data_IF_043136171842
#
_entry.id   IF_043136171842
#
_cell.length_a   1.000
_cell.length_b   1.000
_cell.length_c   1.000
_cell.angle_alpha   90.00
_cell.angle_beta   90.00
_cell.angle_gamma   90.00
#
_symmetry.space_group_name_H-M   'P 1'
#
loop_
_entity.id
_entity.type
_entity.pdbx_description
1 polymer ?
#
# COMPACT_ATOMS: atom_id res chain seq x y z
N UNK A 1 -6.75 20.45 -20.47
CA UNK A 1 -5.64 19.80 -21.66
C UNK A 1 -6.59 18.31 -20.42
N UNK A 2 -6.88 17.73 -21.82
CA UNK A 2 -7.61 15.74 -21.23
C UNK A 2 -6.69 15.17 -20.08
N UNK A 3 -6.67 14.35 -19.18
CA UNK A 3 -6.39 13.52 -18.84
C UNK A 3 -5.92 12.39 -19.81
N UNK A 4 -6.24 12.09 -20.80
CA UNK A 4 -5.89 11.53 -22.19
C UNK A 4 -5.25 11.91 -22.61
N UNK A 5 -4.97 13.23 -23.15
CA UNK A 5 -4.14 13.87 -23.82
C UNK A 5 -2.61 13.95 -23.19
N UNK A 6 -2.39 14.21 -21.59
CA UNK A 6 -1.29 13.86 -20.79
C UNK A 6 -0.71 12.67 -21.50
N UNK A 7 -1.35 11.62 -20.89
CA UNK A 7 -0.65 9.75 -20.81
C UNK A 7 -0.37 9.94 -22.08
N UNK A 8 -1.02 9.93 -23.59
CA UNK A 8 -0.50 9.77 -24.94
C UNK A 8 0.64 10.63 -24.91
N UNK A 9 0.91 11.86 -24.85
CA UNK A 9 2.12 12.85 -24.84
C UNK A 9 3.30 11.80 -24.30
N UNK A 10 3.07 11.37 -23.07
CA UNK A 10 4.00 10.68 -22.29
C UNK A 10 4.57 9.13 -22.17
N UNK A 11 3.31 8.41 -23.35
CA UNK A 11 3.67 6.94 -23.28
C UNK A 11 4.80 6.71 -24.03
N UNK A 12 5.13 8.13 -24.62
CA UNK A 12 6.39 7.15 -25.58
C UNK A 12 7.84 7.48 -25.00
N UNK A 13 8.21 7.18 -23.90
CA UNK A 13 9.01 7.38 -23.22
C UNK A 13 8.90 6.12 -21.93
N UNK A 14 8.47 5.24 -22.15
CA UNK A 14 7.77 4.71 -21.17
C UNK A 14 7.51 3.16 -22.48
N UNK A 15 7.33 3.30 -23.79
CA UNK A 15 7.16 2.56 -24.87
C UNK A 15 8.51 2.28 -25.26
N UNK A 16 8.85 0.82 -25.89
CA UNK A 16 10.31 0.86 -26.89
C UNK A 16 11.64 1.02 -25.92
N UNK A 17 12.60 1.49 -26.63
CA UNK A 17 14.23 1.72 -26.05
C UNK A 17 14.14 2.87 -25.09
N UNK A 18 12.86 3.37 -24.48
CA UNK A 18 13.24 4.83 -23.66
C UNK A 18 13.99 4.27 -22.54
N UNK A 19 14.74 5.96 -21.68
CA UNK A 19 15.26 5.66 -20.47
C UNK A 19 14.77 5.00 -19.73
N UNK A 20 13.44 4.80 -19.74
CA UNK A 20 12.11 4.24 -18.55
C UNK A 20 11.04 3.34 -19.00
N UNK A 21 12.24 2.58 -19.67
CA UNK A 21 11.49 1.32 -20.25
C UNK A 21 10.96 0.23 -19.07
N UNK A 22 12.09 0.02 -18.14
CA UNK A 22 11.81 -0.84 -17.05
C UNK A 22 11.00 -0.23 -15.76
N UNK A 23 10.08 1.01 -15.70
CA UNK A 23 8.63 1.33 -15.70
C UNK A 23 7.72 1.44 -16.09
N UNK A 24 7.62 1.38 -17.60
CA UNK A 24 6.53 0.74 -18.05
C UNK A 24 5.31 -0.12 -17.72
N UNK A 25 5.61 -0.85 -16.70
CA UNK A 25 4.59 -1.61 -16.01
C UNK A 25 3.76 -0.64 -14.81
N UNK A 26 4.39 0.27 -13.84
CA UNK A 26 4.19 1.02 -13.00
C UNK A 26 3.17 2.51 -13.84
N UNK A 27 3.74 2.79 -15.09
CA UNK A 27 3.08 3.54 -16.05
C UNK A 27 1.62 2.99 -16.58
N UNK A 28 1.83 2.22 -17.22
CA UNK A 28 0.55 1.50 -17.27
C UNK A 28 -0.57 1.47 -16.20
N UNK A 29 -0.33 0.65 -15.61
CA UNK A 29 -1.00 0.25 -14.25
C UNK A 29 -1.63 2.04 -13.79
N UNK A 30 -0.71 2.96 -13.72
CA UNK A 30 -1.50 4.22 -13.14
C UNK A 30 -2.71 4.84 -14.95
N UNK A 31 -2.20 4.26 -15.98
CA UNK A 31 -3.27 4.60 -17.06
C UNK A 31 -4.24 3.72 -17.24
N UNK A 32 -3.97 2.76 -16.53
CA UNK A 32 -4.93 1.56 -16.35
C UNK A 32 -6.18 2.09 -15.64
N UNK A 33 -5.41 2.26 -14.38
CA UNK A 33 -6.50 2.68 -13.33
C UNK A 33 -7.34 4.09 -13.44
N UNK A 34 -6.72 5.12 -14.84
CA UNK A 34 -7.50 6.30 -14.37
C UNK A 34 -8.17 6.47 -16.06
N UNK A 35 -8.16 5.55 -16.82
CA UNK A 35 -8.31 5.35 -18.58
C UNK A 35 -8.45 4.35 -19.26
N UNK A 36 -9.02 2.93 -18.27
CA UNK A 36 -9.51 1.47 -19.12
C UNK A 36 -10.68 1.48 -18.89
N UNK A 37 -11.14 1.62 -20.45
CA UNK A 37 -12.41 1.00 -21.11
C UNK A 37 -13.20 0.06 -20.46
N UNK A 38 -14.51 -0.49 -20.23
CA UNK A 38 -15.41 -1.76 -19.56
C UNK A 38 -15.08 -2.77 -21.07
N UNK A 39 -14.32 -3.21 -21.10
CA UNK A 39 -14.10 -4.41 -22.01
C UNK A 39 -15.76 -4.81 -21.97
N UNK A 40 -15.85 -5.48 -23.32
CA UNK A 40 -17.39 -6.43 -23.62
C UNK A 40 -16.58 -7.71 -24.46
N UNK A 41 -16.98 -8.96 -23.31
CA UNK A 41 -16.60 -10.64 -24.46
C UNK A 41 -17.39 -10.11 -25.66
N UNK A 42 -16.79 -9.84 -27.18
CA UNK A 42 -17.35 -10.13 -28.49
C UNK A 42 -17.80 -11.56 -29.08
N UNK A 43 -18.05 -12.12 -27.90
CA UNK A 43 -18.77 -13.63 -28.29
C UNK A 43 -19.73 -13.98 -27.04
N UNK A 44 -20.72 -14.62 -27.77
CA UNK A 44 -21.33 -15.41 -26.24
C UNK A 44 -20.81 -16.23 -25.70
N UNK A 45 -21.15 -17.03 -24.25
CA UNK A 45 -21.70 -16.14 -23.43
C UNK A 45 -21.32 -14.77 -23.28
N UNK A 46 -22.09 -13.67 -23.01
CA UNK A 46 -22.17 -12.56 -22.47
C UNK A 46 -21.87 -12.41 -20.93
N UNK A 47 -21.28 -12.14 -20.14
CA UNK A 47 -20.78 -12.64 -19.26
C UNK A 47 -20.15 -11.18 -19.07
N UNK A 48 -21.14 -10.34 -18.14
CA UNK A 48 -20.23 -8.90 -17.61
C UNK A 48 -20.49 -8.68 -16.27
N UNK A 49 -19.64 -8.57 -15.11
CA UNK A 49 -19.32 -8.20 -14.42
C UNK A 49 -18.87 -6.72 -14.43
N UNK A 50 -20.22 -5.86 -14.10
CA UNK A 50 -20.19 -4.30 -13.95
C UNK A 50 -19.30 -3.77 -12.84
N UNK A 51 -18.57 -4.42 -12.18
CA UNK A 51 -17.26 -4.35 -10.96
C UNK A 51 -16.25 -5.07 -11.80
N UNK A 52 -15.33 -4.22 -12.10
CA UNK A 52 -13.88 -3.90 -12.56
C UNK A 52 -12.97 -4.46 -11.47
N UNK A 53 -11.86 -5.31 -11.29
CA UNK A 53 -11.37 -5.57 -9.70
C UNK A 53 -10.75 -4.07 -9.82
N UNK A 54 -10.16 -3.00 -11.00
CA UNK A 54 -9.68 -1.57 -10.37
C UNK A 54 -10.86 -0.95 -9.88
N UNK A 55 -12.12 -1.44 -9.37
CA UNK A 55 -12.88 -0.32 -9.26
C UNK A 55 -13.35 -0.82 -7.85
N UNK A 56 -13.36 -2.11 -7.86
CA UNK A 56 -13.38 -2.81 -6.13
C UNK A 56 -12.37 -2.64 -5.80
N UNK A 57 -11.34 -2.63 -5.97
CA UNK A 57 -9.78 -2.03 -5.13
C UNK A 57 -10.37 -0.18 -4.75
N UNK A 58 -10.33 0.83 -5.78
CA UNK A 58 -10.49 1.74 -5.53
C UNK A 58 -11.67 2.12 -4.35
N UNK A 59 -13.09 1.22 -4.42
CA UNK A 59 -13.93 1.54 -3.35
C UNK A 59 -13.09 1.14 -1.92
N UNK A 60 -12.26 0.01 -2.05
CA UNK A 60 -11.78 -0.43 -0.73
C UNK A 60 -11.04 0.82 0.02
N UNK A 61 -9.88 1.48 -0.87
CA UNK A 61 -9.25 2.88 -0.76
C UNK A 61 -9.91 3.78 -0.58
N UNK A 62 -11.28 3.90 -0.98
CA UNK A 62 -11.80 5.23 -0.78
C UNK A 62 -12.35 5.49 0.79
N UNK A 63 -12.95 3.67 1.55
CA UNK A 63 -12.92 3.28 2.74
C UNK A 63 -12.42 3.79 3.29
N UNK A 64 -11.01 3.50 3.18
CA UNK A 64 -9.54 3.34 4.27
C UNK A 64 -9.15 4.89 4.04
N UNK A 65 -9.94 5.79 3.83
CA UNK A 65 -9.33 7.30 3.70
C UNK A 65 -9.96 8.15 5.13
N UNK A 66 -11.09 7.56 5.41
CA UNK A 66 -11.51 8.34 7.13
C UNK A 66 -10.37 7.69 8.13
N UNK A 67 -9.72 6.49 8.27
CA UNK A 67 -9.32 5.66 8.80
C UNK A 67 -7.75 6.33 8.61
N UNK A 68 -7.31 6.23 7.40
CA UNK A 68 -5.82 6.90 7.59
C UNK A 68 -6.30 8.40 8.12
N UNK A 69 -7.03 9.17 7.79
CA UNK A 69 -6.88 10.81 8.00
C UNK A 69 -7.11 10.79 9.54
N UNK A 70 -7.72 10.04 10.18
CA UNK A 70 -8.61 9.74 11.52
C UNK A 70 -6.76 9.29 12.49
N UNK A 71 -6.23 8.14 11.24
CA UNK A 71 -4.59 8.11 11.95
C UNK A 71 -3.61 9.56 11.59
N UNK A 72 -3.67 9.73 11.00
CA UNK A 72 -2.71 11.06 10.90
C UNK A 72 -3.45 12.11 11.85
N UNK A 73 -4.30 12.32 12.02
CA UNK A 73 -5.19 13.43 13.03
C UNK A 73 -4.71 13.49 14.47
N UNK A 74 -4.73 11.62 14.81
CA UNK A 74 -4.60 11.28 16.62
C UNK A 74 -2.55 10.97 16.64
N UNK A 75 -2.20 10.85 15.59
CA UNK A 75 -1.11 10.20 15.70
C UNK A 75 0.42 10.95 14.84
N UNK A 76 -0.12 11.95 13.89
CA UNK A 76 0.18 12.81 13.34
C UNK A 76 1.57 12.06 12.56
N UNK A 77 2.62 12.70 11.88
CA UNK A 77 3.34 12.88 10.84
C UNK A 77 3.81 11.15 10.44
N UNK A 78 3.69 10.72 11.60
CA UNK A 78 4.54 9.44 11.60
C UNK A 78 3.75 8.21 10.90
N UNK A 79 2.21 8.13 10.88
CA UNK A 79 1.63 7.26 10.52
C UNK A 79 1.98 7.60 8.94
N UNK A 80 2.14 9.03 8.57
CA UNK A 80 1.86 9.60 7.20
C UNK A 80 3.23 8.96 6.48
N UNK A 81 4.60 9.09 7.01
CA UNK A 81 5.68 7.85 6.85
C UNK A 81 5.83 6.56 6.83
N UNK A 82 4.88 6.18 7.47
CA UNK A 82 4.72 4.94 7.64
C UNK A 82 3.84 4.18 6.31
N UNK A 83 3.07 5.07 5.97
CA UNK A 83 2.07 4.85 4.68
C UNK A 83 3.15 5.06 3.37
N UNK A 84 3.85 5.91 3.80
CA UNK A 84 5.15 6.61 2.49
C UNK A 84 6.15 5.42 1.94
N UNK A 85 6.34 4.54 3.29
CA UNK A 85 7.48 3.58 3.50
C UNK A 85 6.92 2.20 3.15
N UNK A 86 5.55 2.38 3.50
CA UNK A 86 4.97 1.17 2.99
C UNK A 86 4.29 0.87 1.38
N UNK A 87 3.88 1.91 0.73
CA UNK A 87 3.92 1.93 -0.62
C UNK A 87 5.50 2.07 -1.27
N UNK A 88 6.66 2.46 -0.89
CA UNK A 88 7.81 2.43 -1.41
C UNK A 88 8.44 1.20 -1.30
N UNK A 89 8.54 0.47 -0.05
CA UNK A 89 8.66 -1.36 -0.07
C UNK A 89 8.08 -1.81 -0.75
N UNK A 90 6.92 -1.84 -0.55
CA UNK A 90 5.91 -2.61 -0.73
C UNK A 90 5.85 -2.54 -2.54
N UNK A 91 6.06 -1.34 -3.19
CA UNK A 91 6.12 -1.22 -4.45
C UNK A 91 7.29 -1.86 -5.20
N UNK A 92 8.49 -1.42 -4.34
CA UNK A 92 9.82 -1.65 -4.65
C UNK A 92 9.72 -3.62 -5.11
N UNK A 93 9.26 -4.33 -4.15
CA UNK A 93 9.23 -5.84 -4.36
C UNK A 93 8.13 -5.81 -5.59
N UNK A 94 7.17 -5.33 -5.40
CA UNK A 94 5.85 -5.75 -6.50
C UNK A 94 6.80 -5.49 -7.93
N UNK A 95 7.29 -4.35 -7.97
CA UNK A 95 7.59 -4.19 -9.31
C UNK A 95 8.39 -4.80 -9.81
N UNK A 96 9.67 -4.78 -8.90
CA UNK A 96 11.01 -6.23 -9.35
C UNK A 96 10.31 -6.98 -9.58
N UNK A 97 8.90 -8.15 -9.28
CA UNK A 97 8.41 -9.06 -9.16
C UNK A 97 7.88 -9.19 -10.65
N UNK A 98 7.10 -7.67 -11.11
CA UNK A 98 6.35 -8.07 -12.38
C UNK A 98 7.08 -7.67 -13.07
N UNK A 99 8.34 -7.20 -13.33
CA UNK A 99 9.75 -7.00 -14.33
C UNK A 99 10.20 -8.41 -14.32
N UNK A 100 10.41 -8.84 -13.19
CA UNK A 100 10.90 -10.67 -13.74
C UNK A 100 10.23 -10.97 -14.52
N UNK A 101 8.84 -11.30 -14.00
CA UNK A 101 7.86 -12.04 -14.56
C UNK A 101 7.27 -11.76 -15.77
N UNK A 102 7.51 -10.31 -16.20
CA UNK A 102 6.59 -9.75 -17.40
C UNK A 102 4.92 -9.66 -17.65
N UNK A 103 4.67 -9.37 -16.36
CA UNK A 103 3.37 -9.13 -15.47
C UNK A 103 3.23 -7.96 -15.63
N UNK A 104 1.92 -7.59 -16.08
CA UNK A 104 1.33 -5.95 -15.09
C UNK A 104 1.52 -6.13 -13.57
N UNK A 105 1.19 -4.77 -13.02
CA UNK A 105 1.63 -4.24 -11.87
C UNK A 105 0.07 -4.45 -11.58
N UNK A 106 -0.57 -5.42 -10.66
CA UNK A 106 -2.30 -5.31 -10.46
C UNK A 106 -2.25 -4.10 -9.06
N UNK A 107 -3.68 -3.67 -9.10
CA UNK A 107 -3.88 -1.95 -8.18
C UNK A 107 -4.34 -2.59 -6.78
N UNK A 108 -4.15 -4.39 -6.70
CA UNK A 108 -3.81 -5.13 -5.16
C UNK A 108 -2.96 -4.36 -4.12
N UNK A 109 -1.97 -3.84 -4.52
CA UNK A 109 -0.82 -3.39 -4.19
C UNK A 109 -1.39 -1.84 -3.59
N UNK A 110 -1.87 -1.45 -4.20
CA UNK A 110 -2.13 -0.15 -3.68
C UNK A 110 -3.31 0.04 -2.23
N UNK A 111 -4.01 -0.88 -2.28
CA UNK A 111 -4.32 -1.61 -0.68
C UNK A 111 -4.05 -2.12 -0.05
N UNK A 112 -2.96 -3.17 -0.07
CA UNK A 112 -1.86 -3.61 0.83
C UNK A 112 -1.01 -2.10 1.71
N UNK A 113 -0.50 -1.59 0.78
CA UNK A 113 0.16 -0.86 1.14
C UNK A 113 -0.29 0.67 1.63
N UNK A 114 -1.61 0.87 1.45
CA UNK A 114 -2.90 1.63 3.00
C UNK A 114 -2.81 0.91 4.17
N UNK A 115 -3.38 -0.36 4.03
CA UNK A 115 -3.79 -1.77 4.72
C UNK A 115 -3.09 -1.51 5.98
N UNK A 116 -2.00 -2.38 5.22
CA UNK A 116 -0.28 -2.42 6.68
C UNK A 116 -0.03 -1.36 7.13
N UNK A 117 0.02 -0.18 7.12
CA UNK A 117 0.43 0.86 8.22
C UNK A 117 -0.41 0.98 8.95
N UNK A 118 -2.00 1.14 8.54
CA UNK A 118 -3.08 0.77 9.46
C UNK A 118 -3.29 0.23 10.46
N UNK A 119 -3.01 -0.95 10.67
CA UNK A 119 -3.03 -1.88 11.51
C UNK A 119 -1.58 -2.30 12.37
N UNK A 120 -0.96 -1.44 11.78
CA UNK A 120 0.15 -1.44 12.92
C UNK A 120 0.56 -0.35 13.73
N UNK A 121 1.03 -0.39 15.22
CA UNK A 121 1.25 0.13 16.22
C UNK A 121 2.12 1.62 15.29
N UNK A 122 1.69 2.86 16.08
CA UNK A 122 2.36 4.21 15.71
C UNK A 122 3.73 4.34 15.80
N UNK A 123 3.80 4.34 16.71
CA UNK A 123 5.87 3.81 17.74
C UNK A 123 6.36 2.69 16.92
N UNK A 124 5.79 1.85 16.12
CA UNK A 124 6.94 1.46 15.48
C UNK A 124 7.72 2.16 14.49
N UNK A 125 9.32 1.67 14.53
CA UNK A 125 10.34 2.01 14.10
C UNK A 125 9.84 1.84 12.11
N UNK A 126 10.46 2.58 11.72
CA UNK A 126 10.34 3.06 10.35
C UNK A 126 10.63 1.67 9.23
N UNK A 127 11.85 1.59 9.90
CA UNK A 127 12.96 -0.18 9.15
C UNK A 127 12.06 -1.37 9.11
N UNK A 128 11.41 -0.94 10.67
CA UNK A 128 10.37 -2.51 11.03
C UNK A 128 9.34 -3.01 9.76
N UNK A 129 8.59 -1.20 9.66
CA UNK A 129 7.41 -1.24 8.81
C UNK A 129 8.13 -1.66 7.33
N UNK A 130 8.94 -1.34 6.99
CA UNK A 130 10.10 -1.38 5.64
C UNK A 130 9.91 -3.17 5.42
N UNK A 131 10.42 -3.88 6.56
CA UNK A 131 10.45 -5.43 6.68
C UNK A 131 9.50 -5.95 6.68
N UNK A 132 8.51 -5.26 7.53
CA UNK A 132 7.10 -6.24 7.71
C UNK A 132 6.31 -6.34 6.33
N UNK A 133 6.71 -4.71 5.85
CA UNK A 133 5.91 -4.83 3.67
C UNK A 133 6.47 -5.99 2.99
N UNK A 134 8.14 -5.50 3.48
CA UNK A 134 8.64 -6.73 2.15
C UNK A 134 8.28 -8.09 2.46
N UNK A 135 8.33 -8.30 3.50
CA UNK A 135 8.05 -9.94 4.10
C UNK A 135 6.38 -10.61 3.56
N UNK A 136 5.60 -9.41 3.71
CA UNK A 136 4.38 -9.81 3.65
C UNK A 136 3.22 -9.99 2.17
N UNK A 137 4.63 -9.15 1.49
CA UNK A 137 3.57 -9.07 -0.10
C UNK A 137 4.81 -10.12 -0.66
N UNK A 138 6.28 -9.91 -0.05
CA UNK A 138 6.81 -11.14 -0.63
C UNK A 138 5.98 -12.97 -0.55
N UNK A 139 6.07 -12.81 0.69
CA UNK A 139 6.26 -14.25 0.97
C UNK A 139 3.84 -13.93 1.24
N UNK A 140 3.21 -13.43 1.26
CA UNK A 140 1.91 -12.86 1.10
C UNK A 140 1.24 -13.94 0.20
N UNK A 141 1.84 -12.90 -0.89
CA UNK A 141 1.79 -12.44 -2.05
C UNK A 141 2.49 -12.83 -3.32
N UNK A 142 3.57 -12.79 -3.39
CA UNK A 142 4.20 -12.70 -4.57
C UNK A 142 4.84 -14.34 -4.73
N UNK A 143 5.31 -15.11 -3.64
CA UNK A 143 5.61 -16.25 -4.23
C UNK A 143 4.34 -16.95 -4.31
N UNK A 144 3.13 -16.89 -4.76
CA UNK A 144 1.80 -17.40 -4.92
C UNK A 144 1.45 -16.90 -6.73
N UNK A 145 2.55 -16.32 -7.16
CA UNK A 145 1.93 -16.00 -8.40
C UNK A 145 1.29 -14.76 -8.56
N UNK A 146 1.39 -13.55 -7.17
CA UNK A 146 0.74 -12.26 -7.52
C UNK A 146 -0.57 -12.05 -6.70
N UNK A 147 -1.48 -11.04 -7.59
CA UNK A 147 -2.73 -10.74 -7.28
C UNK A 147 -3.84 -11.92 -7.87
N UNK A 148 -4.60 -11.82 -6.80
CA UNK A 148 -5.49 -13.01 -7.07
C UNK A 148 -5.22 -14.68 -6.95
N UNK A 149 -4.22 -14.99 -6.53
CA UNK A 149 -3.57 -15.74 -6.62
C UNK A 149 -2.80 -16.50 -4.97
N UNK A 150 -2.83 -15.45 -4.36
CA UNK A 150 -2.46 -15.32 -2.83
C UNK A 150 -3.57 -15.99 -1.94
N UNK A 151 -2.90 -16.80 -1.12
CA UNK A 151 -3.93 -17.54 -0.09
C UNK A 151 -4.52 -16.43 0.89
N UNK A 152 -3.48 -15.71 1.46
CA UNK A 152 -3.57 -14.99 2.08
C UNK A 152 -3.32 -13.97 2.41
N UNK A 153 -3.79 -12.66 2.98
CA UNK A 153 -3.60 -11.25 2.73
C UNK A 153 -2.43 -10.62 3.09
N UNK A 154 -1.58 -10.11 2.34
CA UNK A 154 -0.32 -9.85 2.52
C UNK A 154 0.18 -8.89 3.54
N UNK A 155 -1.36 -7.54 3.78
CA UNK A 155 -0.87 -7.22 5.49
C UNK A 155 -0.97 -7.90 6.29
N UNK A 156 -2.06 -8.68 6.11
CA UNK A 156 -1.63 -9.72 7.63
C UNK A 156 -1.23 -10.49 8.03
N UNK A 157 0.14 -11.26 7.03
CA UNK A 157 0.98 -11.88 6.91
C UNK A 157 2.20 -10.79 7.41
N UNK A 158 2.35 -9.54 7.22
CA UNK A 158 3.31 -8.68 7.23
C UNK A 158 3.13 -8.35 8.42
N UNK A 159 1.83 -8.24 9.41
CA UNK A 159 1.89 -7.93 10.93
C UNK A 159 2.11 -9.33 11.89
N UNK A 160 1.55 -10.32 11.24
CA UNK A 160 1.86 -11.65 11.82
C UNK A 160 3.50 -11.77 12.36
N UNK A 161 4.06 -11.82 10.99
CA UNK A 161 5.54 -11.60 11.07
C UNK A 161 6.16 -10.77 11.73
N UNK A 162 5.89 -9.62 11.97
CA UNK A 162 6.48 -8.16 13.14
C UNK A 162 5.96 -8.27 14.38
N UNK A 163 4.94 -9.55 14.72
CA UNK A 163 3.99 -10.04 16.20
C UNK A 163 5.11 -10.88 16.50
N UNK A 164 5.40 -11.98 15.95
CA UNK A 164 6.45 -12.85 16.32
C UNK A 164 7.42 -12.61 16.37
N UNK A 165 8.08 -11.92 15.35
CA UNK A 165 9.91 -11.35 15.48
C UNK A 165 9.80 -10.37 16.53
N UNK A 166 9.41 -9.24 16.82
CA UNK A 166 9.39 -8.11 17.68
C UNK A 166 7.81 -8.22 18.78
N UNK A 167 7.57 -8.54 19.03
CA UNK A 167 6.76 -8.94 20.26
C UNK A 167 6.19 -7.88 21.00
N UNK A 168 7.43 -6.98 21.69
CA UNK A 168 7.39 -6.19 22.55
C UNK A 168 7.35 -4.62 21.53
N UNK A 169 7.80 -4.24 20.63
CA UNK A 169 7.49 -3.18 19.36
C UNK A 169 6.09 -3.38 18.94
N UNK A 170 5.74 -4.78 19.04
CA UNK A 170 4.39 -4.67 18.19
C UNK A 170 3.18 -4.50 19.17
N UNK A 171 3.04 -4.62 20.75
CA UNK A 171 2.63 -4.55 22.04
C UNK A 171 2.30 -2.94 22.57
N UNK A 172 3.05 -2.17 21.79
CA UNK A 172 3.46 -0.55 22.06
C UNK A 172 3.02 0.61 21.10
N UNK A 173 1.18 0.70 22.05
CA UNK A 173 0.72 1.83 21.79
C UNK A 173 0.49 2.76 22.09
N UNK A 174 0.04 4.02 21.38
CA UNK A 174 0.28 5.06 21.92
C UNK A 174 -1.72 5.24 22.18
N UNK A 175 -1.61 6.09 23.39
CA UNK A 175 -3.29 6.75 23.73
C UNK A 175 -3.34 7.64 23.36
N UNK A 176 -4.19 7.19 22.27
CA UNK A 176 -4.63 8.75 21.33
C UNK A 176 -5.56 9.69 21.99
N UNK A 177 -6.24 9.56 22.86
CA UNK A 177 -6.83 10.56 23.87
C UNK A 177 -6.00 11.82 25.09
N UNK A 178 -4.62 11.13 24.94
CA UNK A 178 -3.74 11.63 26.11
C UNK A 178 -3.42 12.70 24.81
N UNK A 179 -3.61 12.58 23.30
CA UNK A 179 -3.02 13.20 22.14
C UNK A 179 -3.82 14.74 21.10
N UNK A 180 -4.93 14.57 22.09
CA UNK A 180 -5.57 15.59 21.81
C UNK A 180 -5.07 17.03 22.34
N UNK A 181 -5.50 18.25 21.70
CA UNK A 181 -5.61 18.73 20.16
C UNK A 181 -3.99 18.55 19.90
N UNK A 182 -3.97 18.26 18.53
CA UNK A 182 -2.49 19.06 17.68
C UNK A 182 -1.56 18.59 17.15
N UNK A 183 -1.67 16.91 17.05
CA UNK A 183 -0.39 16.52 16.73
C UNK A 183 -0.47 16.09 15.40
N UNK A 184 -1.18 17.08 14.48
CA UNK A 184 -0.92 17.05 12.88
C UNK A 184 0.16 16.96 12.05
N UNK A 185 1.37 17.62 12.94
CA UNK A 185 2.41 18.22 12.60
C UNK A 185 3.46 18.01 13.45
N UNK A 186 3.20 16.46 14.44
CA UNK A 186 4.53 15.86 15.47
C UNK A 186 4.95 14.76 15.10
N UNK A 187 5.75 14.63 15.70
CA UNK A 187 6.17 12.80 15.21
C UNK A 187 6.10 12.01 16.16
N UNK A 188 5.24 11.06 16.57
CA UNK A 188 5.20 10.18 17.45
C UNK A 188 5.75 9.73 18.16
N UNK A 189 7.04 9.98 17.78
CA UNK A 189 8.28 9.00 18.77
C UNK A 189 8.65 10.03 19.79
N UNK A 190 8.76 11.12 19.82
CA UNK A 190 8.64 11.71 21.19
C UNK A 190 8.05 11.57 22.62
N UNK A 191 6.96 11.08 22.67
CA UNK A 191 6.32 10.64 23.89
C UNK A 191 6.59 9.42 24.50
N UNK A 192 7.10 8.70 23.93
CA UNK A 192 7.27 7.46 24.65
C UNK A 192 8.29 7.03 26.01
N UNK A 193 8.91 8.46 26.13
CA UNK A 193 9.97 8.64 27.60
C UNK A 193 8.91 8.46 28.82
N UNK A 194 7.86 8.79 28.51
CA UNK A 194 6.66 8.98 30.04
C UNK A 194 5.74 7.83 30.07
N UNK A 195 5.42 7.07 28.88
CA UNK A 195 4.56 5.73 29.40
C UNK A 195 5.60 4.88 29.80
N UNK A 196 6.59 5.01 29.92
CA UNK A 196 8.05 3.47 30.50
C UNK A 196 7.97 3.55 32.66
N UNK A 197 7.65 5.06 32.61
CA UNK A 197 8.05 5.47 33.89
C UNK A 197 6.58 5.32 34.71
N UNK A 198 5.99 4.36 34.90
CA UNK A 198 4.64 4.61 35.80
C UNK A 198 5.23 3.29 37.05
N UNK A 199 5.40 3.49 38.09
CA UNK A 199 5.57 2.28 38.81
C UNK A 199 4.47 1.54 39.16
N UNK A 200 4.27 0.62 38.66
CA UNK A 200 3.26 -0.54 39.50
C UNK A 200 2.96 -0.12 41.06
#
# INVERSE_FOLDING_TARGET
>A
MSIRGFFEKHSHHFHGRGRLAPLKPLYEAVENFMLSPLSRTKSAPHVRDPLDVKRYMSMVIIGLLPAALAGWYFFGLRVLAMIAVSYAVGGAVEVAFAVVRKEEINEGFLVTGLLFPMILPPTLPLWMVAVGVAFGVLVGKELFGGTGRNLFNPALIGRCFLAIAYPTAMASYLDPVKAWPGRLFQWAGSALSDATTNPT
#
